data_IF_663783677295
#
_entry.id   IF_663783677295
#
_cell.length_a   1.000
_cell.length_b   1.000
_cell.length_c   1.000
_cell.angle_alpha   90.00
_cell.angle_beta   90.00
_cell.angle_gamma   90.00
#
_symmetry.space_group_name_H-M   'P 1'
#
loop_
_entity.id
_entity.type
_entity.pdbx_description
1 polymer ?
#
# COMPACT_ATOMS: atom_id res chain seq x y z
N UNK A 1 -24.47 -8.93 -4.33
CA UNK A 1 -23.15 -9.32 -5.88
C UNK A 1 -22.58 -10.51 -5.85
N UNK A 2 -22.16 -10.91 -6.25
CA UNK A 2 -20.95 -12.25 -7.19
C UNK A 2 -20.00 -11.72 -7.38
N UNK A 3 -19.01 -11.96 -7.08
CA UNK A 3 -17.44 -12.18 -7.93
C UNK A 3 -17.68 -13.17 -9.32
N UNK A 4 -17.41 -12.46 -10.33
CA UNK A 4 -17.40 -13.30 -11.87
C UNK A 4 -15.98 -14.26 -11.58
N UNK A 5 -14.91 -13.50 -10.59
CA UNK A 5 -14.14 -14.75 -10.21
C UNK A 5 -13.14 -14.09 -9.39
N UNK A 6 -12.45 -15.21 -8.78
CA UNK A 6 -11.81 -14.40 -7.34
C UNK A 6 -10.41 -14.32 -7.86
N UNK A 7 -10.02 -12.83 -7.82
CA UNK A 7 -8.47 -12.07 -8.17
C UNK A 7 -7.68 -12.64 -7.39
N UNK A 8 -6.84 -13.47 -7.69
CA UNK A 8 -5.47 -13.79 -7.17
C UNK A 8 -4.52 -13.21 -7.44
N UNK A 9 -3.57 -13.00 -7.06
CA UNK A 9 -2.36 -12.62 -7.19
C UNK A 9 -1.56 -13.58 -8.10
N UNK A 10 -0.93 -13.45 -9.06
CA UNK A 10 -0.80 -14.39 -9.94
C UNK A 10 1.13 -14.78 -9.58
N UNK A 11 1.47 -14.36 -8.94
CA UNK A 11 2.77 -14.33 -8.60
C UNK A 11 3.41 -14.55 -7.29
N UNK A 12 4.25 -14.98 -6.83
CA UNK A 12 4.55 -15.32 -5.43
C UNK A 12 5.34 -13.87 -5.03
N UNK A 13 4.89 -13.23 -3.70
CA UNK A 13 5.66 -12.09 -3.02
C UNK A 13 7.20 -11.90 -3.32
N UNK A 14 8.09 -11.15 -3.62
CA UNK A 14 9.21 -11.19 -3.74
C UNK A 14 10.43 -10.86 -2.69
N UNK A 15 9.28 -10.56 -1.55
CA UNK A 15 10.46 -10.17 -0.67
C UNK A 15 10.62 -11.58 0.25
N UNK A 16 11.83 -11.50 0.78
CA UNK A 16 12.35 -12.92 1.30
C UNK A 16 11.61 -12.87 2.81
N UNK A 17 11.15 -14.55 2.80
CA UNK A 17 9.85 -14.91 3.59
C UNK A 17 10.55 -16.64 3.89
N UNK A 18 10.38 -16.88 5.54
CA UNK A 18 10.67 -17.73 6.08
C UNK A 18 9.03 -18.29 5.47
N UNK A 19 9.01 -19.87 6.60
CA UNK A 19 7.51 -20.88 6.51
C UNK A 19 7.13 -20.29 7.72
N UNK A 20 7.76 -20.02 8.77
CA UNK A 20 6.92 -19.07 10.14
C UNK A 20 6.82 -17.39 9.72
N UNK A 21 7.33 -16.64 8.58
CA UNK A 21 6.39 -15.43 8.18
C UNK A 21 5.26 -15.38 7.48
N UNK A 22 4.94 -17.03 6.90
CA UNK A 22 3.19 -16.83 5.68
C UNK A 22 2.57 -16.53 7.24
N UNK A 23 2.77 -17.02 8.55
CA UNK A 23 0.64 -16.84 9.07
C UNK A 23 -0.09 -17.31 8.59
N UNK A 24 -0.28 -18.48 8.33
CA UNK A 24 -1.54 -19.55 8.01
C UNK A 24 -2.85 -19.71 9.02
N UNK A 25 -3.85 -19.42 8.38
CA UNK A 25 -4.77 -20.07 9.08
C UNK A 25 -5.91 -20.80 8.55
N UNK A 26 -6.61 -21.33 8.89
CA UNK A 26 -7.24 -22.61 8.16
C UNK A 26 -8.72 -22.01 7.34
N UNK A 27 -9.35 -22.40 6.41
CA UNK A 27 -9.95 -21.83 5.69
C UNK A 27 -11.51 -22.29 6.33
N UNK A 28 -12.82 -20.94 6.33
CA UNK A 28 -13.67 -21.79 6.73
C UNK A 28 -14.71 -22.82 5.99
N UNK A 29 -14.79 -23.26 6.70
CA UNK A 29 -15.47 -24.77 6.43
C UNK A 29 -16.90 -24.70 7.33
N UNK A 30 -18.28 -24.73 6.40
CA UNK A 30 -19.79 -24.48 6.98
C UNK A 30 -19.76 -22.75 7.24
N UNK A 31 -21.28 -23.10 8.15
CA UNK A 31 -21.75 -21.91 8.44
C UNK A 31 -21.67 -21.25 9.94
N UNK A 32 -21.30 -20.16 10.15
CA UNK A 32 -20.57 -19.73 11.00
C UNK A 32 -21.59 -18.32 11.43
N UNK A 33 -21.53 -17.51 12.35
CA UNK A 33 -22.23 -16.30 13.13
C UNK A 33 -21.25 -15.60 14.08
N UNK A 34 -21.56 -13.72 13.69
CA UNK A 34 -20.68 -13.34 14.32
C UNK A 34 -21.68 -11.73 14.67
N UNK A 35 -21.00 -11.07 15.36
CA UNK A 35 -21.50 -9.55 15.51
C UNK A 35 -20.94 -8.90 14.33
N UNK A 36 -19.56 -9.04 13.68
CA UNK A 36 -18.64 -8.24 12.67
C UNK A 36 -18.00 -9.55 12.08
N UNK A 37 -18.26 -8.94 10.88
CA UNK A 37 -17.66 -9.49 9.71
C UNK A 37 -16.28 -8.71 8.67
N UNK A 38 -15.06 -9.01 8.79
CA UNK A 38 -14.40 -8.04 7.93
C UNK A 38 -13.51 -8.52 7.35
N UNK A 39 -13.93 -8.09 5.83
CA UNK A 39 -13.58 -8.78 4.27
C UNK A 39 -11.84 -8.18 4.16
N UNK A 40 -11.20 -8.69 3.70
CA UNK A 40 -9.58 -8.33 3.75
C UNK A 40 -8.48 -7.90 5.33
N UNK A 41 -7.82 -8.88 4.94
CA UNK A 41 -6.61 -9.14 5.86
C UNK A 41 -5.53 -7.80 5.82
N UNK A 42 -6.04 -7.15 5.04
CA UNK A 42 -5.24 -5.93 4.89
C UNK A 42 -4.89 -4.99 6.05
N UNK A 43 -3.90 -3.92 6.17
CA UNK A 43 -3.88 -3.06 7.21
C UNK A 43 -4.91 -2.30 7.61
N UNK A 44 -5.83 -2.44 6.75
CA UNK A 44 -7.34 -1.48 7.38
C UNK A 44 -8.08 -2.87 8.15
N UNK A 45 -8.49 -3.41 7.50
CA UNK A 45 -9.05 -4.47 8.09
C UNK A 45 -8.52 -5.57 9.56
N UNK A 46 -7.29 -5.23 9.41
CA UNK A 46 -6.27 -5.69 10.57
C UNK A 46 -6.38 -4.40 11.57
N UNK A 47 -6.34 -3.82 11.27
CA UNK A 47 -6.35 -2.46 12.32
C UNK A 47 -7.75 -2.33 12.34
N UNK A 48 -8.61 -2.29 12.08
CA UNK A 48 -10.48 -2.03 12.54
C UNK A 48 -10.53 -3.63 13.16
N UNK A 49 -10.42 -4.99 13.04
CA UNK A 49 -10.54 -6.01 13.90
C UNK A 49 -9.94 -5.42 15.24
N UNK A 50 -8.48 -5.03 15.12
CA UNK A 50 -7.81 -4.69 16.53
C UNK A 50 -8.59 -3.93 17.30
N UNK A 51 -9.19 -2.59 16.35
CA UNK A 51 -9.25 -1.66 17.33
C UNK A 51 -10.80 -2.09 17.62
N UNK A 52 -11.65 -2.42 17.09
CA UNK A 52 -13.22 -3.16 17.26
C UNK A 52 -13.00 -4.09 18.54
N UNK A 53 -12.07 -5.13 18.87
CA UNK A 53 -12.04 -5.79 19.86
C UNK A 53 -11.13 -5.08 21.10
N UNK A 54 -10.89 -4.00 21.01
CA UNK A 54 -10.27 -3.87 21.93
C UNK A 54 -11.17 -2.83 22.45
N UNK A 55 -12.05 -2.22 21.83
CA UNK A 55 -13.07 -1.53 22.49
C UNK A 55 -14.68 -1.87 22.89
N UNK A 56 -14.84 -3.56 22.44
CA UNK A 56 -15.70 -4.31 23.53
C UNK A 56 -15.31 -5.68 22.84
N UNK A 57 -14.47 -6.21 24.31
CA UNK A 57 -13.36 -7.58 23.99
C UNK A 57 -15.38 -8.69 24.10
N UNK A 58 -16.06 -8.65 24.09
CA UNK A 58 -17.14 -9.43 24.38
C UNK A 58 -17.67 -9.92 22.59
N UNK A 59 -17.34 -8.94 22.07
CA UNK A 59 -17.95 -9.22 20.39
C UNK A 59 -16.93 -10.47 19.76
N UNK A 60 -17.83 -11.02 19.05
CA UNK A 60 -17.37 -11.88 17.91
C UNK A 60 -17.30 -11.48 17.08
N UNK A 61 -15.47 -11.14 16.40
CA UNK A 61 -15.49 -10.67 15.09
C UNK A 61 -14.51 -11.58 14.06
N UNK A 62 -15.08 -12.04 12.74
CA UNK A 62 -14.76 -12.75 12.11
C UNK A 62 -13.73 -12.09 11.10
N UNK A 63 -12.51 -12.31 10.79
CA UNK A 63 -11.49 -11.50 9.63
C UNK A 63 -11.33 -12.59 8.48
N UNK A 64 -11.94 -12.39 7.42
CA UNK A 64 -11.77 -13.66 6.15
C UNK A 64 -10.89 -12.80 5.04
N UNK A 65 -10.06 -13.14 4.18
CA UNK A 65 -9.35 -12.99 3.43
C UNK A 65 -9.43 -14.25 2.15
N UNK A 66 -9.24 -13.73 0.69
CA UNK A 66 -9.07 -14.79 -0.04
C UNK A 66 -7.51 -15.67 -0.22
N UNK A 67 -6.96 -14.92 0.37
CA UNK A 67 -5.12 -15.40 0.62
C UNK A 67 -4.64 -14.86 2.11
N UNK A 68 -3.32 -15.68 1.99
CA UNK A 68 -3.13 -15.25 3.56
C UNK A 68 -2.44 -13.98 3.49
N UNK A 69 -2.00 -13.37 4.57
CA UNK A 69 -1.66 -11.84 4.86
C UNK A 69 -0.30 -11.87 4.24
N UNK A 70 1.16 -12.56 4.70
CA UNK A 70 1.83 -12.43 3.75
C UNK A 70 2.14 -12.63 2.31
N UNK A 71 0.94 -12.52 2.05
CA UNK A 71 0.70 -12.95 0.19
C UNK A 71 0.00 -12.02 -0.76
N UNK A 72 -0.87 -11.42 0.40
CA UNK A 72 -1.92 -10.42 -0.31
C UNK A 72 -1.34 -9.08 -0.77
N UNK A 73 -2.26 -8.19 -0.93
CA UNK A 73 -1.76 -7.19 -1.86
C UNK A 73 -1.25 -6.19 -0.50
N UNK A 74 -1.01 -6.22 0.78
CA UNK A 74 -0.36 -5.66 1.82
C UNK A 74 1.00 -6.12 1.79
N UNK A 75 0.93 -6.91 1.60
CA UNK A 75 2.71 -7.51 1.37
C UNK A 75 3.19 -7.39 0.42
N UNK A 76 2.84 -6.85 -0.74
CA UNK A 76 3.38 -6.35 -1.86
C UNK A 76 3.56 -5.43 -2.93
N UNK A 77 3.98 -4.53 -1.59
CA UNK A 77 4.21 -2.90 -1.47
C UNK A 77 6.18 -3.02 -1.15
N UNK A 78 6.44 -1.42 -1.91
CA UNK A 78 8.42 -1.50 -1.78
C UNK A 78 8.14 -1.43 -0.25
N UNK A 79 7.69 -1.57 0.78
CA UNK A 79 8.00 -1.52 2.36
C UNK A 79 8.25 0.18 2.78
N UNK A 80 7.77 1.40 2.25
CA UNK A 80 7.99 2.12 3.03
C UNK A 80 6.56 2.61 3.58
N UNK A 81 6.65 3.05 5.00
CA UNK A 81 5.75 4.05 5.64
C UNK A 81 6.16 4.79 6.16
N UNK A 82 5.35 5.46 5.20
CA UNK A 82 5.26 7.70 4.70
C UNK A 82 4.64 8.26 5.99
N UNK A 83 5.16 9.40 6.50
CA UNK A 83 4.54 10.07 8.00
C UNK A 83 4.18 11.41 6.65
N UNK A 84 4.14 11.44 5.68
CA UNK A 84 4.32 12.55 5.24
C UNK A 84 3.35 12.80 3.88
N UNK A 85 2.52 13.46 3.52
CA UNK A 85 1.45 13.65 2.17
C UNK A 85 2.02 12.71 1.22
N UNK A 86 1.57 12.22 0.02
CA UNK A 86 2.79 11.86 -0.96
C UNK A 86 1.87 11.88 -1.69
N UNK A 87 1.93 12.19 -2.80
CA UNK A 87 1.60 12.49 -4.34
C UNK A 87 1.86 11.40 -5.37
N UNK A 88 0.85 10.34 -5.15
CA UNK A 88 0.60 9.70 -6.26
C UNK A 88 -0.82 10.27 -6.64
N UNK A 89 -1.18 11.04 -7.49
CA UNK A 89 -2.85 11.12 -8.24
C UNK A 89 -3.61 11.78 -6.96
N UNK A 90 -2.43 12.60 -6.59
CA UNK A 90 -2.76 13.65 -5.38
C UNK A 90 -3.50 14.85 -5.85
N UNK A 91 -4.69 15.05 -5.45
CA UNK A 91 -5.72 15.98 -5.33
C UNK A 91 -5.21 17.41 -4.59
N UNK A 92 -5.27 17.83 -5.09
CA UNK A 92 -5.24 19.27 -4.09
C UNK A 92 -5.91 19.24 -3.05
N UNK A 93 -6.71 18.53 -2.65
CA UNK A 93 -7.82 18.04 -1.49
C UNK A 93 -6.67 17.76 -0.42
N UNK A 94 -5.56 16.45 -0.37
CA UNK A 94 -4.47 16.02 -0.10
C UNK A 94 -3.70 17.30 0.59
N UNK A 95 -3.29 18.33 -0.68
CA UNK A 95 -2.31 19.03 -0.10
C UNK A 95 -3.11 20.47 0.84
N UNK A 96 -4.71 20.85 0.55
CA UNK A 96 -5.08 22.06 1.51
C UNK A 96 -5.44 21.40 2.37
N UNK A 97 -5.66 20.00 3.23
CA UNK A 97 -5.49 19.22 4.06
C UNK A 97 -4.20 18.84 4.98
N UNK A 98 -2.63 19.09 4.23
CA UNK A 98 -1.75 18.68 4.92
C UNK A 98 -1.61 18.56 6.07
N UNK A 99 -1.92 19.37 6.84
CA UNK A 99 -1.83 19.24 8.13
C UNK A 99 -2.57 18.09 8.67
N UNK A 100 -3.55 18.06 8.81
CA UNK A 100 -5.31 16.92 9.32
C UNK A 100 -4.61 15.73 8.78
N UNK A 101 -4.01 15.80 7.11
CA UNK A 101 -3.47 14.70 6.60
C UNK A 101 -1.77 14.02 7.07
N UNK A 102 -1.35 14.92 7.64
CA UNK A 102 0.09 14.70 8.25
C UNK A 102 0.06 14.02 9.75
N UNK A 103 -1.08 14.56 10.51
CA UNK A 103 -1.23 13.73 11.99
C UNK A 103 -2.03 12.45 11.74
N UNK A 104 -2.86 12.23 10.65
CA UNK A 104 -3.52 10.72 10.50
C UNK A 104 -2.17 9.78 10.26
N UNK A 105 -1.38 10.41 9.52
CA UNK A 105 -0.21 9.19 8.79
C UNK A 105 0.84 8.93 10.19
N UNK A 106 0.72 10.15 11.06
CA UNK A 106 2.02 9.72 12.43
C UNK A 106 1.53 9.25 13.72
N UNK A 107 -0.29 9.60 13.63
CA UNK A 107 -0.80 8.60 14.28
C UNK A 107 -1.14 7.04 13.98
N UNK A 108 -0.94 6.80 12.38
CA UNK A 108 -1.44 5.14 12.13
C UNK A 108 0.31 5.00 12.16
N UNK A 109 1.36 5.46 12.21
CA UNK A 109 2.97 5.23 12.77
C UNK A 109 3.38 4.76 14.02
N UNK A 110 2.70 5.35 14.81
CA UNK A 110 2.77 5.18 15.90
C UNK A 110 2.13 4.13 16.41
N UNK A 111 0.66 3.46 15.68
CA UNK A 111 0.16 2.40 16.36
C UNK A 111 0.99 1.39 15.52
N UNK A 112 1.39 1.17 14.38
CA UNK A 112 2.12 0.46 14.21
C UNK A 112 3.66 0.23 14.95
N UNK A 113 4.49 1.20 14.90
CA UNK A 113 5.21 1.14 16.04
C UNK A 113 4.67 0.66 17.56
N UNK A 114 4.07 0.88 18.13
CA UNK A 114 3.23 0.22 19.50
C UNK A 114 3.35 -1.03 19.11
N UNK A 115 2.10 -1.63 18.04
CA UNK A 115 2.07 -3.22 17.88
C UNK A 115 3.46 -3.86 17.79
N UNK A 116 4.28 -3.15 16.52
CA UNK A 116 5.64 -3.76 16.37
C UNK A 116 6.11 -4.06 17.84
N UNK A 117 6.70 -2.83 18.04
CA UNK A 117 7.63 -3.15 19.47
C UNK A 117 6.78 -4.14 20.48
N UNK A 118 5.57 -3.76 21.23
CA UNK A 118 4.65 -4.94 21.97
C UNK A 118 4.63 -6.00 21.79
N UNK A 119 4.63 -6.46 20.22
CA UNK A 119 4.55 -7.86 20.00
C UNK A 119 5.90 -8.64 19.49
N UNK A 120 7.15 -7.77 19.37
CA UNK A 120 8.23 -8.17 18.76
C UNK A 120 8.52 -8.19 17.17
N UNK A 121 7.62 -7.56 16.48
CA UNK A 121 7.47 -8.42 15.57
C UNK A 121 8.57 -7.77 14.39
N UNK A 122 9.53 -8.99 14.34
CA UNK A 122 10.28 -8.74 13.03
C UNK A 122 10.14 -8.58 11.96
N UNK A 123 9.91 -7.46 11.48
CA UNK A 123 9.79 -7.12 10.34
C UNK A 123 10.65 -6.39 9.28
N UNK A 124 12.23 -6.98 9.84
CA UNK A 124 12.98 -5.21 9.45
C UNK A 124 12.71 -3.91 10.07
N UNK A 125 12.23 -3.35 10.71
CA UNK A 125 12.07 -2.16 11.08
C UNK A 125 12.81 -1.16 10.80
N UNK A 126 13.49 0.05 10.17
CA UNK A 126 14.32 0.63 9.84
C UNK A 126 13.91 2.02 9.73
N UNK A 127 13.80 2.90 10.43
CA UNK A 127 13.99 4.62 10.96
C UNK A 127 14.83 5.04 10.04
N UNK A 128 15.23 5.59 8.66
CA UNK A 128 16.31 5.76 7.96
C UNK A 128 16.12 6.88 7.10
N UNK A 129 15.01 7.72 7.07
CA UNK A 129 13.93 8.74 6.09
C UNK A 129 13.86 8.08 4.85
N UNK A 130 13.91 9.09 3.89
CA UNK A 130 13.69 8.89 2.58
C UNK A 130 14.17 9.83 1.62
N UNK A 131 14.58 9.80 0.74
CA UNK A 131 15.16 10.51 -0.43
C UNK A 131 14.15 10.98 -1.62
N UNK A 132 13.86 11.80 -2.12
CA UNK A 132 13.23 12.14 -2.95
C UNK A 132 13.55 12.67 -4.20
N UNK A 133 13.74 12.33 -5.21
CA UNK A 133 14.84 12.77 -6.28
C UNK A 133 14.28 13.13 -7.78
N UNK A 134 15.18 13.88 -8.61
CA UNK A 134 14.84 13.93 -9.91
C UNK A 134 16.13 13.19 -10.98
N UNK A 135 15.66 13.16 -12.19
CA UNK A 135 16.96 12.98 -12.97
C UNK A 135 16.76 14.17 -14.37
N UNK A 136 15.75 14.71 -14.81
CA UNK A 136 15.87 15.55 -15.46
C UNK A 136 15.86 17.32 -14.53
N UNK A 137 16.24 18.51 -14.80
CA UNK A 137 16.46 19.74 -14.45
C UNK A 137 14.93 20.34 -14.66
N UNK A 138 14.43 19.93 -15.64
CA UNK A 138 12.94 20.30 -16.09
C UNK A 138 11.79 19.78 -14.82
N UNK A 139 12.06 18.90 -14.30
CA UNK A 139 11.42 18.24 -12.65
C UNK A 139 11.56 19.46 -11.63
N UNK A 140 12.18 20.37 -11.89
CA UNK A 140 12.42 21.72 -10.81
C UNK A 140 11.17 22.20 -9.81
N UNK A 141 10.30 22.85 -11.03
CA UNK A 141 9.05 23.08 -10.19
C UNK A 141 8.62 22.25 -9.55
N UNK A 142 8.44 20.89 -9.70
CA UNK A 142 7.85 19.68 -9.17
C UNK A 142 8.45 19.70 -7.67
N UNK A 143 10.00 19.42 -7.42
CA UNK A 143 10.90 19.79 -6.36
C UNK A 143 10.77 20.65 -5.90
N UNK A 144 10.53 22.40 -6.39
CA UNK A 144 10.01 23.52 -5.46
C UNK A 144 8.92 23.02 -4.53
N UNK A 145 7.88 22.54 -4.93
CA UNK A 145 6.49 22.63 -4.22
C UNK A 145 6.50 21.76 -3.43
N UNK A 146 7.57 20.21 -3.52
CA UNK A 146 7.39 19.50 -2.43
C UNK A 146 8.34 20.22 -1.32
N UNK A 147 9.13 20.85 -2.03
CA UNK A 147 9.80 21.80 -0.70
C UNK A 147 8.72 22.98 0.05
N UNK A 148 8.34 23.70 -0.66
CA UNK A 148 7.15 24.65 -0.33
C UNK A 148 6.41 23.77 0.77
N UNK A 149 5.59 22.49 0.36
CA UNK A 149 5.15 21.76 0.87
C UNK A 149 5.49 21.50 2.89
N UNK A 150 6.63 21.36 2.06
CA UNK A 150 7.66 20.69 3.82
C UNK A 150 8.12 21.45 4.64
N UNK A 151 7.98 23.05 3.79
CA UNK A 151 8.41 24.13 5.25
C UNK A 151 7.00 24.61 5.51
N UNK A 152 6.04 24.32 4.63
CA UNK A 152 4.86 24.31 5.36
C UNK A 152 3.99 23.92 6.70
N UNK A 153 4.42 22.36 6.50
CA UNK A 153 4.16 21.45 7.35
C UNK A 153 5.03 21.69 8.56
N UNK A 154 6.57 22.31 8.16
CA UNK A 154 7.83 22.58 9.32
C UNK A 154 8.12 21.57 9.78
N UNK A 155 8.45 20.87 7.99
CA UNK A 155 9.09 19.12 8.38
C UNK A 155 10.65 19.60 7.91
N UNK A 156 11.33 19.38 8.63
CA UNK A 156 12.78 19.15 8.56
C UNK A 156 13.36 18.13 6.98
N UNK A 157 14.23 19.03 6.31
CA UNK A 157 14.59 18.12 4.81
C UNK A 157 16.17 18.77 4.80
N UNK A 158 16.91 18.18 4.40
CA UNK A 158 18.44 18.27 3.20
C UNK A 158 18.15 18.43 2.03
N UNK A 159 18.29 19.42 1.09
CA UNK A 159 18.87 19.43 -0.50
C UNK A 159 20.09 18.92 -0.76
N UNK A 160 20.34 17.63 -1.34
CA UNK A 160 21.56 17.30 -1.89
C UNK A 160 21.49 17.59 -3.59
N UNK A 161 22.82 17.77 -4.02
CA UNK A 161 23.43 17.58 -5.17
C UNK A 161 23.65 16.16 -6.05
N UNK A 162 24.16 16.10 -7.01
CA UNK A 162 24.26 14.90 -7.29
C UNK A 162 25.51 13.90 -6.68
N UNK A 163 26.53 14.51 -6.20
CA UNK A 163 27.61 14.19 -6.28
C UNK A 163 27.01 13.22 -4.63
N UNK A 164 26.08 14.55 -3.90
CA UNK A 164 25.98 13.92 -2.47
C UNK A 164 25.11 12.54 -2.51
N UNK A 165 24.48 12.60 -3.39
CA UNK A 165 23.33 11.63 -3.87
C UNK A 165 24.08 10.52 -4.09
N UNK A 166 25.04 10.32 -5.22
CA UNK A 166 26.16 9.22 -5.38
C UNK A 166 26.85 8.63 -4.13
N UNK A 167 27.38 9.68 -3.20
CA UNK A 167 28.19 8.75 -2.48
C UNK A 167 26.75 8.15 -1.35
N UNK A 168 25.32 9.03 -1.14
CA UNK A 168 24.55 7.87 -0.47
C UNK A 168 23.97 7.18 -1.35
N UNK A 169 23.62 6.42 -2.64
CA UNK A 169 22.87 6.21 -3.42
C UNK A 169 23.52 5.05 -3.98
N UNK A 170 24.98 5.48 -4.50
CA UNK A 170 25.98 4.33 -4.93
C UNK A 170 25.35 4.32 -6.54
N UNK A 171 24.68 5.61 -6.96
CA UNK A 171 24.16 5.64 -8.55
C UNK A 171 24.50 7.27 -9.02
N UNK A 172 24.64 7.87 -9.78
CA UNK A 172 25.12 8.80 -10.71
C UNK A 172 24.14 9.44 -11.51
N UNK A 173 22.60 8.86 -11.59
CA UNK A 173 21.36 8.79 -12.19
C UNK A 173 20.88 10.20 -11.89
N UNK A 174 21.02 10.79 -10.52
CA UNK A 174 19.99 11.45 -10.05
C UNK A 174 20.89 12.94 -10.24
N UNK A 175 20.44 14.15 -10.17
CA UNK A 175 20.70 15.24 -10.37
C UNK A 175 20.52 16.33 -9.35
N UNK A 176 19.43 15.85 -8.40
CA UNK A 176 19.09 16.43 -6.91
C UNK A 176 18.09 15.74 -6.92
N UNK A 177 18.25 16.01 -5.41
CA UNK A 177 17.68 15.34 -3.92
C UNK A 177 17.18 15.92 -2.78
N UNK A 178 15.83 15.44 -2.81
CA UNK A 178 15.65 16.29 -1.09
C UNK A 178 15.56 14.20 0.18
N UNK A 179 16.18 14.54 0.83
CA UNK A 179 16.36 14.23 2.23
C UNK A 179 15.13 14.44 3.20
N UNK A 180 13.92 13.35 3.73
CA UNK A 180 13.23 13.59 4.59
C UNK A 180 13.08 12.53 5.53
N UNK A 181 13.40 13.21 7.62
CA UNK A 181 13.42 11.94 7.99
C UNK A 181 12.07 11.67 8.12
N UNK A 182 11.89 10.40 9.11
CA UNK A 182 10.65 10.05 9.67
C UNK A 182 9.81 9.03 8.64
N UNK A 183 10.98 8.57 7.55
CA UNK A 183 9.76 7.83 6.52
C UNK A 183 10.61 6.29 7.24
N UNK A 184 9.92 5.22 7.29
CA UNK A 184 10.72 4.05 8.15
C UNK A 184 10.75 2.86 6.90
N UNK A 185 11.69 1.99 6.68
CA UNK A 185 11.48 0.59 5.89
C UNK A 185 10.63 -0.52 6.69
N UNK A 186 10.47 -1.36 5.87
CA UNK A 186 10.47 -2.24 6.62
C UNK A 186 9.97 -3.33 5.20
N UNK A 187 9.50 -4.54 5.83
CA UNK A 187 9.95 -5.80 5.23
C UNK A 187 8.30 -5.95 5.26
N UNK A 188 7.22 -5.47 4.03
CA UNK A 188 6.10 -5.58 4.59
C UNK A 188 5.20 -6.77 4.70
N UNK A 189 5.49 -7.53 4.31
CA UNK A 189 5.09 -9.06 4.10
C UNK A 189 5.04 -9.49 5.10
N UNK A 190 6.44 -9.56 6.19
CA UNK A 190 6.52 -9.95 7.58
C UNK A 190 5.83 -8.82 8.42
N UNK A 191 5.83 -7.80 8.03
CA UNK A 191 5.17 -6.87 8.62
C UNK A 191 3.73 -6.95 8.87
N UNK A 192 2.94 -7.16 7.94
CA UNK A 192 1.36 -7.54 8.24
C UNK A 192 1.51 -9.08 8.37
N UNK A 193 1.69 -10.10 7.98
CA UNK A 193 1.65 -11.04 9.25
C UNK A 193 2.35 -10.83 10.33
N UNK A 194 2.80 -10.54 10.92
CA UNK A 194 2.94 -10.19 12.15
C UNK A 194 1.65 -9.56 12.87
N UNK A 195 1.61 -8.41 12.66
CA UNK A 195 0.22 -7.40 12.70
C UNK A 195 -0.94 -8.64 13.01
N UNK A 196 -1.28 -9.32 11.82
CA UNK A 196 -2.61 -10.16 11.92
C UNK A 196 -2.51 -11.53 13.20
N UNK A 197 -1.30 -11.85 12.86
CA UNK A 197 -1.00 -13.00 13.94
C UNK A 197 -0.85 -12.56 15.70
N UNK A 198 -0.84 -11.20 15.73
CA UNK A 198 -0.84 -10.46 17.03
C UNK A 198 -2.44 -10.21 17.25
N UNK A 199 -3.51 -10.48 16.36
CA UNK A 199 -5.01 -9.76 16.77
C UNK A 199 -5.38 -10.57 18.20
N UNK A 200 -5.95 -9.74 18.69
CA UNK A 200 -6.85 -10.31 20.13
C UNK A 200 -7.85 -11.91 19.88
N UNK A 201 -7.77 -12.40 20.95
CA UNK A 201 -8.45 -13.99 20.79
C UNK A 201 -9.95 -13.81 20.61
N UNK A 202 -10.73 -12.69 20.36
CA UNK A 202 -12.12 -12.24 20.18
C UNK A 202 -12.06 -12.23 18.62
N UNK A 203 -10.94 -11.85 17.48
CA UNK A 203 -10.98 -12.00 16.62
C UNK A 203 -10.33 -13.22 15.78
N UNK A 204 -11.73 -14.21 15.14
CA UNK A 204 -11.29 -15.36 14.79
C UNK A 204 -11.14 -15.29 12.69
N UNK A 205 -9.76 -15.50 12.68
CA UNK A 205 -9.06 -15.33 11.15
C UNK A 205 -9.39 -16.48 10.37
N UNK A 206 -9.60 -17.00 9.19
CA UNK A 206 -10.03 -17.62 8.01
C UNK A 206 -9.22 -16.84 7.00
N UNK A 207 -7.93 -17.60 6.54
CA UNK A 207 -7.13 -17.38 5.42
C UNK A 207 -7.84 -18.61 4.35
N UNK A 208 -7.29 -17.93 2.84
CA UNK A 208 -8.02 -19.13 1.53
C UNK A 208 -9.59 -19.05 1.50
N UNK A 209 -10.09 -17.88 2.39
CA UNK A 209 -11.46 -17.62 2.23
C UNK A 209 -12.25 -16.53 1.61
N UNK A 210 -12.62 -16.61 0.95
CA UNK A 210 -12.49 -15.25 -0.67
C UNK A 210 -14.11 -15.23 -0.31
N UNK A 211 -14.40 -14.14 -0.10
CA UNK A 211 -15.78 -13.46 -0.34
C UNK A 211 -16.35 -13.37 -1.81
N UNK A 212 -17.55 -14.23 -2.06
CA UNK A 212 -17.73 -14.31 -3.17
C UNK A 212 -18.80 -13.66 -3.21
N UNK A 213 -19.80 -13.27 -2.49
CA UNK A 213 -21.19 -12.47 -2.32
C UNK A 213 -21.14 -11.76 -1.13
N UNK A 214 -21.95 -10.47 -0.98
CA UNK A 214 -22.21 -10.27 0.24
C UNK A 214 -23.87 -9.82 -0.05
N UNK A 215 -24.29 -9.77 0.53
CA UNK A 215 -26.21 -9.39 0.81
C UNK A 215 -26.29 -9.24 2.25
N UNK A 216 -27.37 -7.95 2.26
CA UNK A 216 -28.15 -7.49 3.32
C UNK A 216 -28.99 -7.96 3.82
N UNK A 217 -29.53 -8.33 4.56
CA UNK A 217 -30.79 -9.14 5.05
C UNK A 217 -31.03 -8.75 6.30
N UNK A 218 -32.56 -8.99 6.77
CA UNK A 218 -33.29 -8.46 7.74
C UNK A 218 -32.45 -8.34 8.84
N UNK A 219 -32.28 -7.52 9.62
CA UNK A 219 -31.09 -7.45 10.88
C UNK A 219 -29.87 -7.84 10.76
N UNK A 220 -28.81 -7.67 9.32
CA UNK A 220 -27.76 -8.15 9.56
C UNK A 220 -27.15 -8.48 8.38
N UNK A 221 -26.07 -9.10 7.49
CA UNK A 221 -25.35 -9.43 6.87
C UNK A 221 -25.51 -10.56 6.46
N UNK A 222 -25.20 -11.26 5.61
CA UNK A 222 -24.79 -12.58 4.86
C UNK A 222 -23.48 -12.45 4.00
N UNK A 223 -22.25 -13.22 3.91
CA UNK A 223 -21.18 -13.35 3.07
C UNK A 223 -21.21 -14.52 2.64
N UNK A 224 -21.13 -14.94 1.93
CA UNK A 224 -20.87 -16.30 0.87
C UNK A 224 -19.45 -16.78 0.19
N UNK A 225 -19.05 -17.18 0.94
CA UNK A 225 -17.65 -18.25 1.11
C UNK A 225 -17.37 -20.01 -0.13
N UNK A 226 -16.48 -19.86 -0.68
CA UNK A 226 -16.49 -21.33 -1.03
C UNK A 226 -17.11 -22.49 -0.84
N UNK A 227 -16.98 -22.49 1.17
CA UNK A 227 -17.13 -23.33 1.67
C UNK A 227 -17.85 -23.17 3.11
N UNK A 228 -18.49 -22.22 2.55
CA UNK A 228 -19.52 -21.97 3.89
C UNK A 228 -20.50 -20.48 3.94
N UNK A 229 -21.09 -20.06 5.02
CA UNK A 229 -21.47 -18.87 4.79
C UNK A 229 -21.48 -18.05 6.54
N UNK A 230 -21.25 -16.85 6.12
CA UNK A 230 -21.03 -15.85 7.38
C UNK A 230 -22.05 -15.20 7.41
N UNK A 231 -22.70 -15.04 8.75
CA UNK A 231 -23.95 -14.01 8.64
C UNK A 231 -23.55 -13.38 10.36
N UNK A 232 -23.49 -12.06 10.12
CA UNK A 232 -22.92 -11.47 11.19
C UNK A 232 -23.86 -9.62 11.24
N UNK A 233 -24.55 -9.30 12.20
CA UNK A 233 -25.09 -8.03 12.61
C UNK A 233 -24.04 -7.06 11.46
N UNK A 234 -22.92 -6.86 11.33
CA UNK A 234 -22.26 -5.80 10.67
C UNK A 234 -21.53 -6.49 9.55
N UNK A 235 -21.07 -5.80 8.37
CA UNK A 235 -19.36 -6.04 7.50
C UNK A 235 -18.98 -4.64 7.87
N UNK A 236 -17.60 -4.82 7.49
CA UNK A 236 -16.62 -4.03 6.81
C UNK A 236 -15.93 -4.79 5.71
N UNK A 237 -15.72 -3.82 4.05
CA UNK A 237 -14.92 -4.06 3.71
C UNK A 237 -13.76 -3.65 3.40
N UNK A 238 -12.54 -4.12 3.79
CA UNK A 238 -11.02 -3.85 3.52
C UNK A 238 -10.58 -4.41 2.90
N UNK A 239 -10.99 -4.75 1.41
CA UNK A 239 -10.53 -5.19 0.44
C UNK A 239 -10.27 -4.39 -0.72
N UNK A 240 -9.93 -2.70 -0.55
CA UNK A 240 -9.54 -2.11 -0.95
C UNK A 240 -9.66 -1.70 -2.23
N UNK A 241 -8.79 -2.02 -3.77
CA UNK A 241 -9.12 -2.30 -4.81
C UNK A 241 -10.46 -3.07 -5.49
N UNK A 242 -10.90 -4.19 -4.52
CA UNK A 242 -11.50 -5.36 -5.02
C UNK A 242 -13.09 -4.87 -4.14
N UNK A 243 -13.38 -4.17 -3.38
CA UNK A 243 -14.15 -3.44 -2.75
C UNK A 243 -15.38 -3.08 -3.54
N UNK A 244 -15.27 -3.04 -5.02
CA UNK A 244 -16.13 -2.59 -6.01
C UNK A 244 -17.04 -3.69 -7.00
N UNK A 245 -16.15 -4.43 -6.78
CA UNK A 245 -16.79 -6.17 -6.92
C UNK A 245 -17.84 -6.55 -6.25
N UNK A 246 -17.51 -6.39 -4.84
CA UNK A 246 -18.39 -6.41 -3.71
C UNK A 246 -19.66 -5.55 -3.11
N UNK A 247 -19.35 -4.32 -3.64
CA UNK A 247 -20.37 -3.23 -3.53
C UNK A 247 -20.64 -2.24 -4.76
N UNK A 248 -21.51 -2.41 -5.39
CA UNK A 248 -21.63 -1.07 -6.19
C UNK A 248 -21.73 0.36 -5.92
N UNK A 249 -22.01 0.58 -4.73
CA UNK A 249 -21.87 1.99 -4.25
C UNK A 249 -20.17 2.19 -3.88
N UNK A 250 -19.49 1.23 -4.16
CA UNK A 250 -17.76 1.75 -4.17
C UNK A 250 -17.32 2.44 -5.86
N UNK A 251 -18.36 2.63 -6.70
CA UNK A 251 -18.19 3.16 -7.49
C UNK A 251 -16.74 4.62 -7.64
N UNK A 252 -16.10 4.88 -6.71
CA UNK A 252 -15.00 5.88 -6.64
C UNK A 252 -13.57 5.47 -6.51
N UNK A 253 -13.21 4.38 -7.11
CA UNK A 253 -12.29 3.86 -7.23
C UNK A 253 -11.42 3.01 -8.25
N UNK A 254 -10.30 3.02 -8.71
CA UNK A 254 -9.83 2.47 -9.99
C UNK A 254 -9.08 1.00 -9.51
N UNK A 255 -8.81 0.18 -9.88
CA UNK A 255 -7.56 -0.72 -9.76
C UNK A 255 -6.18 -0.37 -10.49
N UNK A 256 -5.43 -0.57 -10.34
CA UNK A 256 -3.80 -0.16 -10.54
C UNK A 256 -3.31 -1.55 -10.15
N UNK A 257 -2.51 -1.67 -11.34
CA UNK A 257 -1.42 -2.79 -10.74
C UNK A 257 -0.01 -1.89 -11.02
N UNK A 258 0.62 -2.54 -9.88
CA UNK A 258 1.92 -1.93 -10.08
C UNK A 258 2.89 -3.38 -9.88
N UNK A 259 4.25 -3.41 -9.92
CA UNK A 259 5.14 -3.73 -10.36
C UNK A 259 6.18 -3.81 -9.51
N UNK A 260 6.89 -4.50 -9.00
CA UNK A 260 8.67 -4.52 -8.26
C UNK A 260 9.40 -5.63 -8.34
N UNK A 261 10.86 -5.58 -8.18
CA UNK A 261 11.51 -6.27 -8.93
C UNK A 261 12.72 -6.37 -7.89
N UNK A 262 13.67 -7.44 -7.20
CA UNK A 262 14.90 -7.23 -6.31
C UNK A 262 15.74 -8.41 -6.81
N UNK A 263 17.03 -7.80 -6.35
CA UNK A 263 18.00 -8.48 -6.87
C UNK A 263 18.55 -9.60 -6.04
N UNK A 264 18.87 -10.46 -5.68
CA UNK A 264 19.79 -11.41 -5.24
C UNK A 264 20.47 -10.12 -4.01
N UNK A 265 21.27 -10.89 -3.21
CA UNK A 265 22.11 -9.90 -2.20
C UNK A 265 23.14 -9.86 -3.07
N UNK A 266 23.86 -8.72 -2.85
CA UNK A 266 25.05 -8.35 -3.73
C UNK A 266 26.55 -9.31 -2.70
N UNK A 267 27.17 -9.98 -3.65
CA UNK A 267 28.51 -10.05 -3.15
C UNK A 267 29.22 -9.45 -2.65
N UNK A 268 30.44 -9.50 -1.65
CA UNK A 268 31.05 -8.71 -1.15
C UNK A 268 32.24 -7.57 -2.21
N UNK A 269 32.17 -8.79 -3.33
CA UNK A 269 32.71 -7.74 -4.91
C UNK A 269 32.41 -7.15 -5.21
N UNK A 270 30.83 -7.71 -5.06
CA UNK A 270 30.09 -6.48 -5.72
C UNK A 270 29.31 -4.90 -5.21
N UNK A 271 29.60 -5.50 -3.75
CA UNK A 271 29.66 -4.10 -3.13
C UNK A 271 30.65 -3.33 -2.64
N UNK A 272 31.67 -3.69 -3.20
CA UNK A 272 33.01 -3.15 -3.24
C UNK A 272 33.32 -2.51 -4.57
N UNK A 273 32.29 -2.09 -5.21
CA UNK A 273 32.39 -1.39 -6.69
C UNK A 273 31.32 -0.39 -6.26
N UNK A 274 30.69 -0.35 -5.44
CA UNK A 274 29.68 0.84 -4.73
C UNK A 274 30.40 1.77 -3.56
N UNK A 275 30.08 3.11 -3.26
CA UNK A 275 30.28 3.87 -1.63
C UNK A 275 30.16 2.72 -0.93
N UNK A 276 30.37 2.57 0.47
CA UNK A 276 29.87 2.51 1.78
C UNK A 276 28.33 3.35 2.06
N UNK A 277 27.09 1.93 2.26
CA UNK A 277 26.25 2.72 2.12
C UNK A 277 25.22 1.77 3.05
N UNK A 278 24.35 2.33 3.71
CA UNK A 278 23.44 2.02 4.82
C UNK A 278 22.43 1.55 3.96
N UNK A 279 21.13 1.08 4.49
CA UNK A 279 19.86 1.22 4.12
C UNK A 279 19.21 2.39 3.75
N UNK A 280 18.81 2.20 2.30
CA UNK A 280 17.82 3.32 2.17
C UNK A 280 16.71 3.32 1.20
N UNK A 281 15.63 4.46 1.27
CA UNK A 281 14.50 4.23 0.13
C UNK A 281 15.15 5.71 -0.38
N UNK A 282 14.18 5.34 -1.80
CA UNK A 282 14.26 6.08 -2.49
C UNK A 282 12.69 6.25 -3.45
N UNK A 283 12.62 8.12 -3.61
CA UNK A 283 10.66 7.93 -4.43
C UNK A 283 11.07 9.09 -5.92
N UNK A 284 10.63 8.84 -6.70
CA UNK A 284 11.23 9.96 -8.01
C UNK A 284 10.46 10.87 -7.91
N UNK A 285 10.46 12.24 -8.60
CA UNK A 285 9.62 13.44 -8.42
C UNK A 285 8.15 12.88 -9.15
N UNK A 286 7.54 11.52 -10.08
CA UNK A 286 7.07 11.99 -11.09
C UNK A 286 6.57 10.17 -11.11
N UNK A 287 5.87 9.95 -10.09
CA UNK A 287 5.25 8.57 -9.07
C UNK A 287 4.81 7.49 -10.21
N UNK A 288 4.26 7.60 -11.32
CA UNK A 288 3.89 7.52 -12.57
C UNK A 288 5.23 7.03 -13.29
N UNK A 289 5.89 7.47 -13.75
CA UNK A 289 6.93 7.84 -15.11
C UNK A 289 7.99 7.40 -14.22
N UNK A 290 8.26 7.41 -13.16
CA UNK A 290 9.98 7.32 -12.50
C UNK A 290 9.99 6.23 -11.41
N UNK A 291 10.95 5.95 -10.94
CA UNK A 291 11.31 4.60 -10.46
C UNK A 291 11.56 4.53 -8.84
N UNK A 292 11.35 4.03 -7.81
CA UNK A 292 11.44 4.09 -6.66
C UNK A 292 12.27 3.12 -6.04
N UNK A 293 13.66 3.56 -5.86
CA UNK A 293 14.13 2.60 -5.61
C UNK A 293 14.16 2.39 -3.80
N UNK A 294 15.59 1.06 -3.84
CA UNK A 294 15.59 0.64 -2.20
C UNK A 294 16.93 -0.03 -2.24
N UNK A 295 17.70 -0.37 -1.19
CA UNK A 295 18.73 -1.13 -0.68
C UNK A 295 18.43 -1.34 0.52
N UNK A 296 18.42 -2.41 0.65
CA UNK A 296 17.80 -3.40 1.95
C UNK A 296 19.05 -3.29 2.66
N UNK A 297 18.85 -4.06 4.11
CA UNK A 297 20.32 -4.21 5.48
C UNK A 297 20.64 -5.73 5.11
N UNK A 298 19.91 -6.46 4.17
CA UNK A 298 20.65 -7.54 3.21
C UNK A 298 21.14 -7.21 1.82
N UNK A 299 21.41 -6.17 1.59
CA UNK A 299 22.07 -5.76 0.69
C UNK A 299 21.61 -6.22 -0.91
N UNK A 300 20.04 -6.19 -1.05
CA UNK A 300 19.54 -5.90 -2.36
C UNK A 300 19.03 -4.96 -2.91
N UNK A 301 19.43 -4.67 -4.20
CA UNK A 301 18.29 -3.72 -4.49
C UNK A 301 16.60 -4.09 -4.72
N UNK A 302 15.88 -3.38 -4.49
CA UNK A 302 14.32 -3.14 -5.02
C UNK A 302 14.07 -1.86 -6.30
N UNK A 303 13.66 -2.30 -7.28
CA UNK A 303 13.23 -1.54 -8.19
C UNK A 303 11.78 -2.00 -8.21
N UNK A 304 10.99 -0.70 -8.16
CA UNK A 304 9.48 -0.68 -8.23
C UNK A 304 9.84 0.32 -9.36
N UNK A 305 8.95 0.19 -10.73
CA UNK A 305 7.98 1.42 -11.82
C UNK A 305 6.99 0.68 -12.37
N UNK A 306 6.21 1.25 -13.34
CA UNK A 306 5.20 1.10 -13.80
C UNK A 306 3.73 0.78 -12.87
N UNK A 307 3.46 1.35 -13.89
CA UNK A 307 2.06 1.43 -13.23
C UNK A 307 0.95 1.52 -14.20
N UNK A 308 0.29 -0.10 -14.70
CA UNK A 308 -0.88 -0.18 -15.45
C UNK A 308 -2.50 -0.18 -15.14
N UNK A 309 -3.11 -0.17 -16.08
CA UNK A 309 -4.75 -0.76 -15.41
C UNK A 309 -4.71 -1.97 -14.89
N UNK A 310 -5.42 -2.28 -13.67
CA UNK A 310 -5.95 -3.42 -13.63
C UNK A 310 -6.91 -3.64 -13.57
N UNK A 311 -7.71 -4.02 -14.79
CA UNK A 311 -8.78 -4.12 -14.87
C UNK A 311 -9.43 -5.57 -14.34
N UNK A 312 -10.91 -5.35 -13.47
CA UNK A 312 -11.45 -6.59 -12.53
C UNK A 312 -10.24 -6.79 -11.62
N UNK A 313 -8.89 -6.48 -11.75
CA UNK A 313 -8.12 -6.85 -10.48
C UNK A 313 -6.93 -8.34 -11.14
N UNK A 314 -7.12 -8.13 -12.22
CA UNK A 314 -6.52 -9.25 -13.55
C UNK A 314 -5.26 -8.59 -13.89
N UNK A 315 -4.42 -9.03 -13.41
CA UNK A 315 -2.60 -9.04 -14.04
C UNK A 315 -2.22 -10.07 -14.96
N UNK A 316 -2.00 -9.76 -15.64
CA UNK A 316 -1.12 -11.26 -16.63
C UNK A 316 0.12 -11.08 -16.33
N UNK A 317 0.67 -12.44 -16.83
CA UNK A 317 2.11 -13.24 -16.76
C UNK A 317 2.92 -11.89 -17.41
N UNK A 318 2.03 -11.67 -18.88
CA UNK A 318 3.02 -10.59 -19.55
C UNK A 318 3.53 -9.56 -19.09
N UNK A 319 2.50 -8.76 -18.35
CA UNK A 319 2.67 -7.52 -17.52
C UNK A 319 3.54 -7.82 -16.70
N UNK A 320 3.73 -8.74 -15.88
CA UNK A 320 4.96 -8.87 -14.76
C UNK A 320 6.14 -9.25 -15.95
N UNK A 321 6.24 -10.45 -16.89
CA UNK A 321 7.73 -10.62 -17.17
C UNK A 321 7.96 -8.90 -18.40
N UNK A 322 7.07 -8.36 -18.80
CA UNK A 322 7.26 -7.15 -19.31
C UNK A 322 7.84 -6.18 -18.49
N UNK A 323 7.46 -6.33 -17.24
CA UNK A 323 8.19 -5.02 -16.10
C UNK A 323 9.31 -5.91 -15.70
N UNK A 324 9.82 -6.85 -15.20
CA UNK A 324 10.86 -7.69 -15.45
C UNK A 324 12.35 -6.75 -15.83
N UNK A 325 11.81 -7.15 -17.49
CA UNK A 325 12.67 -6.83 -18.39
C UNK A 325 13.04 -5.00 -18.27
N UNK A 326 12.01 -4.01 -17.92
CA UNK A 326 12.56 -2.56 -17.92
C UNK A 326 12.88 -2.45 -16.35
N UNK A 327 12.82 -3.40 -15.57
CA UNK A 327 13.31 -3.22 -13.97
C UNK A 327 14.82 -3.43 -14.32
N UNK A 328 15.22 -4.57 -14.87
CA UNK A 328 16.64 -5.32 -15.08
C UNK A 328 17.23 -3.78 -16.20
N UNK A 329 17.12 -3.54 -17.54
CA UNK A 329 17.47 -2.14 -17.94
C UNK A 329 17.70 -0.68 -17.11
N UNK A 330 16.36 -0.82 -15.85
CA UNK A 330 16.45 0.48 -15.30
C UNK A 330 17.53 0.42 -14.07
N UNK A 331 17.93 -1.13 -13.65
CA UNK A 331 18.64 -1.01 -12.47
C UNK A 331 20.06 -1.26 -13.16
N UNK A 332 20.73 -1.64 -14.27
CA UNK A 332 21.76 -1.59 -15.13
C UNK A 332 21.86 -0.10 -16.00
N UNK A 333 21.38 0.33 -16.07
CA UNK A 333 21.95 1.82 -16.22
C UNK A 333 21.69 2.67 -15.03
N UNK A 334 20.99 2.40 -13.76
CA UNK A 334 21.16 3.38 -12.70
C UNK A 334 22.44 2.81 -12.27
N UNK A 335 23.24 1.42 -12.24
CA UNK A 335 24.18 0.82 -11.86
C UNK A 335 25.28 0.45 -12.52
N UNK A 336 25.69 0.76 -13.48
CA UNK A 336 26.59 0.28 -15.00
C UNK A 336 28.01 -0.26 -14.23
N UNK A 337 27.86 -0.69 -13.20
CA UNK A 337 29.24 -0.95 -12.34
C UNK A 337 28.46 -2.77 -11.95
N UNK A 338 27.25 -2.66 -11.99
CA UNK A 338 26.23 -3.94 -11.38
C UNK A 338 26.06 -4.55 -12.22
N UNK A 339 26.07 -5.00 -13.86
CA UNK A 339 26.20 -5.63 -14.88
C UNK A 339 25.37 -6.96 -14.60
N UNK A 340 26.24 -7.24 -14.05
CA UNK A 340 26.65 -8.88 -13.58
C UNK A 340 25.93 -9.34 -12.39
N UNK A 341 24.55 -8.66 -11.85
CA UNK A 341 23.52 -9.00 -10.68
C UNK A 341 22.60 -9.16 -11.41
N UNK A 342 21.57 -9.93 -11.62
CA UNK A 342 20.36 -10.42 -11.75
C UNK A 342 19.29 -9.88 -11.42
N UNK A 343 18.12 -9.88 -11.58
CA UNK A 343 16.65 -9.93 -10.84
C UNK A 343 16.78 -11.21 -10.58
N UNK A 344 16.53 -11.33 -9.25
CA UNK A 344 16.13 -12.84 -8.54
C UNK A 344 14.35 -12.95 -8.37
N UNK A 345 13.54 -11.78 -8.14
CA UNK A 345 12.29 -12.18 -8.73
C UNK A 345 11.67 -10.91 -8.82
N UNK A 346 10.09 -10.94 -9.36
CA UNK A 346 9.02 -9.68 -9.96
C UNK A 346 8.41 -9.93 -9.70
N UNK A 347 7.41 -9.48 -8.97
CA UNK A 347 5.77 -9.54 -8.55
C UNK A 347 5.09 -8.45 -8.87
N UNK A 348 3.69 -8.57 -9.16
CA UNK A 348 2.77 -7.69 -9.05
C UNK A 348 2.38 -7.31 -7.97
N UNK A 349 1.41 -5.94 -8.02
CA UNK A 349 -0.06 -6.27 -6.89
C UNK A 349 -0.90 -5.09 -7.52
N UNK A 350 -1.93 -4.37 -6.79
CA UNK A 350 -2.89 -4.39 -7.05
C UNK A 350 -2.95 -3.20 -6.07
N UNK A 351 -3.56 -1.46 -6.31
CA UNK A 351 -3.39 -0.43 -5.72
C UNK A 351 -4.65 -0.14 -6.06
N UNK A 352 -5.06 0.73 -5.26
CA UNK A 352 -6.57 1.46 -5.79
C UNK A 352 -6.31 2.81 -5.67
N UNK A 353 -6.59 4.09 -6.53
CA UNK A 353 -6.60 5.02 -6.84
C UNK A 353 -8.08 5.86 -7.02
N UNK A 354 -8.30 7.19 -6.10
CA UNK A 354 -9.51 7.95 -6.53
C UNK A 354 -9.28 9.14 -7.42
N UNK A 355 -10.20 9.81 -7.79
CA UNK A 355 -9.75 10.89 -9.39
C UNK A 355 -9.27 11.90 -8.61
N UNK A 356 -9.78 12.44 -7.27
CA UNK A 356 -9.23 13.57 -6.41
C UNK A 356 -8.68 13.38 -5.12
N UNK A 357 -7.89 12.10 -4.87
CA UNK A 357 -6.66 11.62 -3.91
C UNK A 357 -7.41 11.28 -2.34
N UNK A 358 -9.00 11.31 -2.48
CA UNK A 358 -9.55 11.54 -1.28
C UNK A 358 -9.85 9.90 -0.77
N UNK A 359 -10.05 9.49 0.61
CA UNK A 359 -10.49 8.28 0.87
C UNK A 359 -11.11 7.92 0.56
N UNK A 360 -11.71 6.14 0.57
CA UNK A 360 -13.51 5.90 0.14
C UNK A 360 -13.49 5.17 1.34
N UNK A 361 -13.90 5.83 2.29
CA UNK A 361 -14.09 5.54 3.58
C UNK A 361 -15.58 6.25 4.74
N UNK A 362 -15.96 5.79 5.57
CA UNK A 362 -17.21 5.52 6.34
C UNK A 362 -18.33 4.19 6.17
N UNK A 363 -19.24 4.67 6.13
CA UNK A 363 -20.28 3.90 5.57
C UNK A 363 -21.29 4.26 4.59
N UNK A 364 -21.34 2.96 3.98
CA UNK A 364 -21.72 2.82 2.61
C UNK A 364 -23.25 2.08 2.51
N UNK A 365 -23.68 1.33 3.47
CA UNK A 365 -25.69 0.96 3.52
C UNK A 365 -25.51 0.85 4.99
N UNK A 366 -26.53 0.61 5.78
CA UNK A 366 -26.53 0.77 7.11
C UNK A 366 -26.40 -0.31 7.90
N UNK A 367 -25.58 -1.33 7.55
CA UNK A 367 -24.75 -2.78 8.18
C UNK A 367 -23.29 -2.52 7.61
N UNK A 368 -23.30 -1.56 6.21
CA UNK A 368 -22.28 -1.91 5.45
C UNK A 368 -20.72 -1.03 5.68
N UNK A 369 -19.67 -0.94 5.97
CA UNK A 369 -18.66 -0.15 6.57
C UNK A 369 -17.76 -0.24 5.31
N UNK A 370 -16.70 0.84 4.89
CA UNK A 370 -15.44 0.46 4.09
C UNK A 370 -14.00 1.49 4.04
N UNK A 371 -13.00 0.93 4.21
CA UNK A 371 -11.74 1.67 4.37
C UNK A 371 -10.97 1.45 3.08
N UNK A 372 -10.77 2.23 1.95
CA UNK A 372 -10.23 2.05 0.92
C UNK A 372 -9.63 3.34 0.28
N UNK A 373 -8.95 3.14 -1.04
CA UNK A 373 -8.64 4.56 -1.31
C UNK A 373 -7.18 4.90 -1.37
N UNK A 374 -6.34 3.54 -0.93
CA UNK A 374 -4.66 3.98 -0.60
C UNK A 374 -4.31 4.44 -1.38
N UNK A 375 -4.34 5.27 -2.62
CA UNK A 375 -3.94 6.39 -3.60
C UNK A 375 -2.04 5.45 -3.70
N UNK A 376 -2.20 4.75 -3.54
CA UNK A 376 -0.13 3.67 -3.44
C UNK A 376 0.44 3.97 -2.39
N UNK A 377 -0.05 4.89 -1.01
CA UNK A 377 0.53 5.16 0.35
C UNK A 377 -0.32 4.52 1.19
N UNK A 378 -0.46 2.97 1.10
CA UNK A 378 -1.58 2.85 2.07
C UNK A 378 -0.93 2.35 3.62
N UNK A 379 0.11 2.27 3.90
CA UNK A 379 0.80 0.88 5.18
C UNK A 379 -0.42 2.17 6.26
N UNK A 380 0.70 3.12 6.75
CA UNK A 380 0.59 4.06 7.82
C UNK A 380 -1.24 4.45 7.63
N UNK A 381 -1.70 5.46 5.93
CA UNK A 381 -2.98 5.82 5.86
C UNK A 381 -4.05 4.58 6.08
N UNK A 382 -3.56 3.08 5.55
CA UNK A 382 -4.54 2.38 5.70
C UNK A 382 -4.95 2.16 7.31
N UNK A 383 -3.84 2.01 8.10
CA UNK A 383 -3.95 1.79 9.69
C UNK A 383 -4.40 2.46 10.08
N UNK A 384 -4.52 3.63 9.88
CA UNK A 384 -5.25 4.66 11.03
C UNK A 384 -6.87 4.85 10.02
N UNK A 385 -6.83 4.33 9.16
CA UNK A 385 -7.95 4.69 8.22
C UNK A 385 -9.14 3.20 8.90
N UNK A 386 -8.76 1.92 8.83
CA UNK A 386 -9.06 0.90 10.00
C UNK A 386 -9.43 0.91 11.76
N UNK A 387 -8.80 2.01 12.08
CA UNK A 387 -8.92 2.43 13.52
C UNK A 387 -9.59 3.06 13.65
N UNK A 388 -10.30 4.33 12.66
CA UNK A 388 -10.76 5.19 13.07
C UNK A 388 -12.31 4.82 12.88
N UNK A 389 -12.27 3.92 11.69
CA UNK A 389 -13.39 3.48 11.35
C UNK A 389 -14.33 2.69 12.09
N UNK A 390 -13.48 1.58 13.07
CA UNK A 390 -13.81 1.37 13.93
C UNK A 390 -14.54 1.92 15.41
N UNK A 391 -13.95 3.38 15.82
CA UNK A 391 -14.04 4.22 16.39
C UNK A 391 -15.56 5.11 16.30
N UNK A 392 -15.79 5.73 14.49
CA UNK A 392 -16.62 6.07 14.10
C UNK A 392 -17.70 5.04 14.20
N UNK A 393 -17.81 3.45 13.75
CA UNK A 393 -18.64 2.80 14.20
C UNK A 393 -19.31 2.20 15.40
N UNK A 394 -18.47 2.74 16.33
CA UNK A 394 -18.54 2.04 17.85
C UNK A 394 -19.08 3.46 18.41
N UNK A 395 -19.41 4.42 17.55
CA UNK A 395 -19.55 5.86 18.53
C UNK A 395 -18.65 6.48 19.55
N UNK A 396 -16.86 6.02 19.54
CA UNK A 396 -16.02 6.64 20.07
C UNK A 396 -16.08 8.56 19.85
N UNK A 397 -15.23 8.81 20.64
CA UNK A 397 -15.07 10.25 20.81
C UNK A 397 -13.82 10.49 20.21
N UNK A 398 -13.55 10.37 19.06
CA UNK A 398 -11.46 10.42 18.38
C UNK A 398 -11.67 11.76 17.73
N UNK A 399 -10.73 12.72 18.13
CA UNK A 399 -10.68 14.00 17.31
C UNK A 399 -10.41 13.49 15.83
N UNK A 400 -9.19 12.74 15.25
CA UNK A 400 -8.86 12.26 14.47
C UNK A 400 -9.84 11.99 12.81
N UNK A 401 -11.21 11.56 13.87
CA UNK A 401 -12.19 11.38 12.84
C UNK A 401 -12.81 11.97 11.94
N UNK A 402 -12.37 13.53 12.89
CA UNK A 402 -12.47 15.21 12.08
C UNK A 402 -11.81 15.32 11.37
N UNK A 403 -10.86 14.64 11.26
CA UNK A 403 -9.23 15.05 10.62
C UNK A 403 -9.26 14.21 9.05
N UNK A 404 -9.63 12.86 9.48
CA UNK A 404 -10.39 11.96 8.19
C UNK A 404 -11.36 12.17 7.34
N UNK A 405 -12.27 13.09 7.66
CA UNK A 405 -13.69 13.25 7.27
C UNK A 405 -13.50 14.81 6.11
N UNK A 406 -12.16 15.70 6.64
CA UNK A 406 -11.64 16.44 6.34
C UNK A 406 -10.97 16.62 5.04
N UNK A 407 -10.52 15.16 4.67
CA UNK A 407 -9.92 15.09 3.35
C UNK A 407 -11.18 14.82 2.39
N UNK A 408 -12.45 14.83 2.80
CA UNK A 408 -13.48 14.87 1.52
C UNK A 408 -14.07 13.08 1.39
N UNK A 409 -14.64 13.05 0.21
CA UNK A 409 -15.16 12.46 -0.55
C UNK A 409 -14.40 11.88 -1.80
N UNK A 410 -14.06 10.66 -2.14
CA UNK A 410 -13.99 9.99 -3.31
C UNK A 410 -15.08 10.75 -4.10
N UNK A 411 -14.16 11.30 -5.57
CA UNK A 411 -15.37 11.40 -6.54
C UNK A 411 -15.84 10.34 -7.00
N UNK A 412 -17.38 10.36 -7.88
CA UNK A 412 -17.56 9.43 -8.81
C UNK A 412 -16.59 8.98 -9.92
N UNK A 413 -16.49 8.02 -10.33
CA UNK A 413 -15.77 7.47 -11.51
C UNK A 413 -17.21 6.50 -12.14
N UNK A 414 -17.22 6.38 -13.83
CA UNK A 414 -17.98 6.14 -14.27
C UNK A 414 -18.27 4.37 -14.85
N UNK A 415 -18.52 3.64 -14.87
CA UNK A 415 -18.35 2.19 -14.81
C UNK A 415 -17.52 1.52 -16.41
N UNK A 416 -16.70 0.12 -16.48
CA UNK A 416 -16.31 0.07 -17.87
C UNK A 416 -17.75 0.17 -18.91
N UNK A 417 -16.74 0.41 -19.91
CA UNK A 417 -15.41 0.46 -20.51
C UNK A 417 -15.20 2.47 -20.68
N UNK A 418 -16.18 3.27 -19.81
CA UNK A 418 -15.54 4.53 -19.49
C UNK A 418 -14.68 4.97 -18.37
N UNK A 419 -14.78 4.00 -17.96
CA UNK A 419 -13.68 4.21 -16.69
C UNK A 419 -12.41 3.71 -17.29
N UNK A 420 -12.11 2.18 -17.95
CA UNK A 420 -11.08 1.79 -18.21
C UNK A 420 -10.08 2.82 -19.46
N UNK A 421 -10.85 3.76 -20.45
CA UNK A 421 -10.33 4.38 -21.49
C UNK A 421 -9.54 5.81 -20.84
N UNK A 422 -10.75 6.29 -19.59
CA UNK A 422 -10.21 7.67 -18.41
C UNK A 422 -8.45 6.94 -18.05
N UNK A 423 -8.43 5.63 -17.25
CA UNK A 423 -7.64 5.98 -16.60
C UNK A 423 -6.30 5.41 -17.70
N UNK A 424 -6.77 4.78 -18.67
CA UNK A 424 -5.58 4.64 -19.55
C UNK A 424 -4.80 5.96 -20.36
N UNK A 425 -5.81 6.50 -20.72
CA UNK A 425 -6.05 8.04 -20.81
C UNK A 425 -4.97 9.10 -19.64
N UNK A 426 -5.46 8.72 -18.53
CA UNK A 426 -4.42 9.48 -17.30
C UNK A 426 -3.24 8.69 -17.34
N UNK A 427 -2.73 7.57 -17.16
CA UNK A 427 -1.84 6.98 -17.47
C UNK A 427 -0.74 7.43 -18.55
N UNK A 428 -1.45 7.57 -19.41
CA UNK A 428 -0.51 7.51 -20.99
C UNK A 428 0.13 9.47 -20.41
N UNK A 429 -0.78 10.26 -20.52
CA UNK A 429 -0.26 11.95 -19.86
C UNK A 429 0.42 11.55 -18.79
N UNK A 430 0.32 11.33 -18.05
CA UNK A 430 1.37 11.09 -16.88
C UNK A 430 2.55 10.62 -17.47
N UNK A 431 2.92 9.57 -18.35
CA UNK A 431 4.20 8.76 -18.59
C UNK A 431 4.53 9.70 -19.50
N UNK A 432 3.59 10.55 -20.43
CA UNK A 432 4.61 11.88 -21.61
C UNK A 432 5.02 12.82 -20.86
N UNK A 433 4.11 13.12 -19.67
CA UNK A 433 4.94 14.41 -18.66
C UNK A 433 6.17 14.27 -18.11
N UNK A 434 6.55 12.89 -17.56
CA UNK A 434 7.24 12.23 -16.69
C UNK A 434 8.35 11.59 -17.68
N UNK A 435 7.86 11.47 -18.94
CA UNK A 435 9.06 10.81 -19.72
C UNK A 435 10.58 11.08 -19.66
N UNK A 436 10.89 12.32 -18.88
CA UNK A 436 12.27 12.72 -18.83
C UNK A 436 12.91 12.30 -17.29
N UNK A 437 11.95 11.55 -16.75
CA UNK A 437 12.30 11.09 -15.41
C UNK A 437 12.46 9.21 -15.70
N UNK A 438 11.99 8.84 -16.47
CA UNK A 438 12.45 7.59 -16.75
C UNK A 438 13.87 7.20 -17.61
N UNK A 439 14.31 6.76 -17.05
CA UNK A 439 16.28 6.69 -17.19
C UNK A 439 15.81 5.55 -18.70
N UNK A 440 15.03 4.75 -18.96
CA UNK A 440 15.07 3.82 -20.48
C UNK A 440 13.63 3.72 -20.89
#
# INVERSE_FOLDING_TARGET
MRFASVPFNQNQVGWPLNEEDLYRQPSLSGDIKADWVVIGSGYAGVSFARRLASINPQLSIVLIDAECAATSSSARNSGFIIGLPHNIGSSTAELKKAQDYRALLQEGIRQLDDTVTKHQIDCEWENVGKYHCQIDPSSEAIMQEYVDNLQLMQEPYSLLNGEELYQKLGTRLYSKGIYTPGCILVNPAKLIAGLARHLPDNVTVFHQTPALALHQENGGVRVTTLQGTIRADQAMLATNALSRELSPTVSRQASMATYASITAPLTPDQRQRLPAMESWGLTPVNAIAGATLRYTHDYRFLVRQHVDPALRGVITAGQTANAARQHLALFHTAYPQLQDVPLERTWSGTISVTRNGAPVWGRLAPRIWTAGGCNGAGVSKQTIAGTLLADLAMGQDNPLIAAMQSLGQANFMPPSPFLDIGVAGALWKERYMGRKEMPV
#
